data_IF_366835834277
#
_entry.id   IF_366835834277
#
_cell.length_a   1.000
_cell.length_b   1.000
_cell.length_c   1.000
_cell.angle_alpha   90.00
_cell.angle_beta   90.00
_cell.angle_gamma   90.00
#
_symmetry.space_group_name_H-M   'P 1'
#
loop_
_entity.id
_entity.type
_entity.pdbx_description
1 polymer ?
#
# COMPACT_ATOMS: atom_id res chain seq x y z
N UNK A 1 -18.62 -67.15 -15.58
CA UNK A 1 -17.23 -66.99 -14.54
C UNK A 1 -17.22 -66.11 -13.75
N UNK A 2 -18.27 -65.51 -12.85
CA UNK A 2 -17.95 -65.81 -11.29
C UNK A 2 -16.76 -65.22 -11.10
N UNK A 3 -16.43 -64.28 -9.91
CA UNK A 3 -17.73 -64.06 -8.58
C UNK A 3 -17.23 -62.44 -8.42
N UNK A 4 -17.68 -61.41 -8.44
CA UNK A 4 -18.41 -61.15 -6.52
C UNK A 4 -17.81 -60.28 -5.90
N UNK A 5 -18.11 -58.73 -6.05
CA UNK A 5 -19.01 -58.59 -5.10
C UNK A 5 -18.21 -58.49 -3.39
N UNK A 6 -18.23 -57.47 -2.08
CA UNK A 6 -18.86 -56.44 -2.04
C UNK A 6 -18.58 -55.70 -1.18
N UNK A 7 -19.33 -54.71 -0.86
CA UNK A 7 -19.15 -53.41 0.44
C UNK A 7 -19.70 -53.69 1.49
N UNK A 8 -19.44 -52.96 2.79
CA UNK A 8 -20.32 -52.92 4.00
C UNK A 8 -20.04 -51.63 4.65
N UNK A 9 -21.44 -51.20 4.38
CA UNK A 9 -21.88 -49.62 5.28
C UNK A 9 -22.51 -50.26 6.43
N UNK A 10 -23.10 -49.55 7.57
CA UNK A 10 -24.48 -49.67 8.16
C UNK A 10 -23.90 -49.85 9.97
N UNK A 11 -23.97 -48.65 10.46
CA UNK A 11 -24.43 -48.19 11.76
C UNK A 11 -24.89 -49.81 12.93
N UNK A 12 -25.19 -49.07 14.03
CA UNK A 12 -26.08 -49.33 14.97
C UNK A 12 -26.43 -48.75 15.95
N UNK A 13 -27.61 -48.02 16.70
CA UNK A 13 -27.87 -47.05 17.85
C UNK A 13 -28.45 -48.15 18.95
N UNK A 14 -28.73 -47.70 20.02
CA UNK A 14 -29.56 -47.20 21.32
C UNK A 14 -29.32 -48.72 22.46
N UNK A 15 -29.57 -48.00 23.34
CA UNK A 15 -30.26 -48.74 25.03
C UNK A 15 -30.03 -49.02 26.28
N UNK A 16 -30.50 -49.24 27.20
CA UNK A 16 -31.41 -48.35 27.84
C UNK A 16 -31.21 -48.43 29.23
N UNK A 17 -31.89 -47.50 30.05
CA UNK A 17 -32.18 -47.24 31.86
C UNK A 17 -31.46 -48.13 32.74
N UNK A 18 -31.42 -47.23 34.24
CA UNK A 18 -31.99 -47.59 35.29
C UNK A 18 -31.21 -47.07 36.70
N UNK A 19 -31.90 -45.84 36.76
CA UNK A 19 -33.30 -45.60 38.20
C UNK A 19 -32.23 -45.56 39.51
N UNK A 20 -33.28 -44.21 40.44
CA UNK A 20 -33.02 -44.26 41.56
C UNK A 20 -32.34 -43.73 42.40
N UNK A 21 -32.20 -42.71 43.32
CA UNK A 21 -33.15 -42.00 44.82
C UNK A 21 -32.99 -40.59 44.99
N UNK A 22 -33.72 -40.54 45.85
CA UNK A 22 -34.65 -39.35 46.05
C UNK A 22 -34.48 -38.46 47.41
N UNK A 23 -34.74 -37.38 47.05
CA UNK A 23 -34.48 -36.39 48.22
C UNK A 23 -33.37 -35.89 49.08
N UNK A 24 -32.92 -34.69 49.67
CA UNK A 24 -33.94 -34.01 50.38
C UNK A 24 -33.56 -32.37 50.48
N UNK A 25 -34.62 -31.36 50.33
CA UNK A 25 -34.10 -29.92 49.85
C UNK A 25 -33.15 -29.19 51.45
N UNK A 26 -32.43 -28.38 50.96
CA UNK A 26 -32.52 -27.20 52.05
C UNK A 26 -31.96 -26.06 51.03
N UNK A 27 -32.41 -24.83 51.19
CA UNK A 27 -32.54 -23.66 50.55
C UNK A 27 -31.72 -22.86 51.60
N UNK A 28 -30.26 -22.22 50.57
CA UNK A 28 -29.62 -20.94 51.26
C UNK A 28 -29.11 -20.41 50.04
N UNK A 29 -29.60 -18.42 49.52
CA UNK A 29 -28.90 -17.84 48.44
C UNK A 29 -27.71 -17.34 49.24
N UNK A 30 -27.35 -17.54 48.14
CA UNK A 30 -25.45 -16.97 48.30
C UNK A 30 -24.46 -16.81 47.10
N UNK A 31 -25.09 -15.64 46.16
CA UNK A 31 -24.17 -15.13 45.36
C UNK A 31 -23.57 -15.66 44.02
N UNK A 32 -23.12 -15.13 43.02
CA UNK A 32 -22.05 -15.00 42.06
C UNK A 32 -22.34 -15.51 40.76
N UNK A 33 -23.05 -14.76 40.29
CA UNK A 33 -22.27 -14.43 38.56
C UNK A 33 -23.18 -15.39 37.10
N UNK A 34 -23.62 -15.00 36.60
CA UNK A 34 -23.92 -15.13 35.23
C UNK A 34 -22.65 -15.48 34.71
N UNK A 35 -22.48 -16.20 33.41
CA UNK A 35 -21.59 -16.15 32.85
C UNK A 35 -21.68 -15.46 31.42
N UNK A 36 -21.24 -14.38 31.44
CA UNK A 36 -21.17 -13.29 30.42
C UNK A 36 -21.14 -13.62 29.17
N UNK A 37 -22.26 -12.75 28.76
CA UNK A 37 -22.44 -12.65 27.15
C UNK A 37 -21.49 -11.76 26.52
N UNK A 38 -20.58 -12.40 25.52
CA UNK A 38 -19.32 -11.63 24.97
C UNK A 38 -20.47 -11.16 23.50
N UNK A 39 -20.81 -9.66 24.11
CA UNK A 39 -20.96 -8.28 23.31
C UNK A 39 -19.65 -8.10 22.59
N UNK A 40 -19.34 -8.47 21.28
CA UNK A 40 -18.46 -8.15 20.70
C UNK A 40 -18.88 -6.07 19.99
N UNK A 41 -18.30 -5.55 21.25
CA UNK A 41 -18.06 -4.09 20.54
C UNK A 41 -17.52 -3.64 19.67
N UNK A 42 -17.94 -3.15 18.59
CA UNK A 42 -17.48 -2.96 17.65
C UNK A 42 -17.11 -1.07 17.71
N UNK A 43 -15.80 -1.47 18.63
CA UNK A 43 -14.79 0.02 18.61
C UNK A 43 -14.17 0.35 17.31
N UNK A 44 -14.73 1.27 16.60
CA UNK A 44 -14.35 1.77 15.71
C UNK A 44 -13.18 2.93 16.38
N UNK A 45 -12.33 2.54 17.06
CA UNK A 45 -10.80 3.48 18.13
C UNK A 45 -10.33 3.89 16.79
N UNK A 46 -10.00 5.45 16.67
CA UNK A 46 -8.64 6.14 16.27
C UNK A 46 -7.42 5.52 16.33
N UNK A 47 -6.92 4.81 14.86
CA UNK A 47 -5.81 4.78 14.89
C UNK A 47 -5.19 5.17 13.53
N UNK A 48 -5.36 6.37 13.26
CA UNK A 48 -5.08 6.69 11.78
C UNK A 48 -4.43 7.23 11.73
N UNK A 49 -3.16 6.38 11.96
CA UNK A 49 -1.81 6.98 10.54
C UNK A 49 -1.93 7.84 9.96
N UNK A 50 -1.65 8.73 9.51
CA UNK A 50 -1.75 10.06 8.51
C UNK A 50 -0.33 9.30 7.58
N UNK A 51 -1.08 9.14 6.36
CA UNK A 51 0.35 8.69 4.96
C UNK A 51 1.12 10.03 4.61
N UNK A 52 2.00 9.74 4.63
CA UNK A 52 2.78 11.03 3.40
C UNK A 52 2.48 11.15 2.63
N UNK A 53 1.76 12.37 2.47
CA UNK A 53 1.19 12.67 1.30
C UNK A 53 -0.20 13.16 1.16
N UNK A 54 -1.04 12.60 2.15
CA UNK A 54 -1.87 12.71 2.69
C UNK A 54 -2.79 14.28 2.96
N UNK A 55 -3.62 15.19 2.14
CA UNK A 55 -3.92 15.98 1.54
C UNK A 55 -4.96 16.41 3.31
N UNK A 56 -5.15 17.58 4.12
CA UNK A 56 -5.43 17.75 5.18
C UNK A 56 -6.46 18.80 5.28
N UNK A 57 -7.86 19.21 5.05
CA UNK A 57 -8.64 20.43 5.91
C UNK A 57 -8.40 20.47 6.98
N UNK A 58 -7.93 21.62 7.48
CA UNK A 58 -7.90 22.31 8.89
C UNK A 58 -9.57 22.15 9.15
N UNK A 59 -9.60 22.05 10.16
CA UNK A 59 -11.25 21.56 10.75
C UNK A 59 -11.91 23.31 11.73
N UNK A 60 -11.01 23.16 12.63
CA UNK A 60 -10.92 24.25 13.64
C UNK A 60 -10.77 25.72 13.48
N UNK A 61 -11.16 26.28 13.75
CA UNK A 61 -11.42 27.90 13.30
C UNK A 61 -10.14 28.70 13.20
N UNK A 62 -8.94 28.23 14.03
CA UNK A 62 -8.02 29.13 14.20
C UNK A 62 -7.08 27.79 14.71
N UNK A 63 -6.09 26.51 13.81
CA UNK A 63 -4.86 26.08 13.68
C UNK A 63 -3.00 26.65 13.92
N UNK A 64 -2.66 26.30 15.49
CA UNK A 64 -1.75 26.06 15.19
C UNK A 64 -0.46 25.52 14.49
N UNK A 65 -0.24 25.52 13.90
CA UNK A 65 1.34 25.24 13.14
C UNK A 65 2.52 25.40 14.04
N UNK A 66 3.17 24.44 14.75
CA UNK A 66 4.46 24.11 15.76
C UNK A 66 5.44 23.60 15.30
N UNK A 67 6.89 24.25 15.53
CA UNK A 67 7.83 24.04 15.39
C UNK A 67 8.27 22.46 16.03
N UNK A 68 7.69 21.87 16.70
CA UNK A 68 7.68 20.34 17.11
C UNK A 68 6.59 19.44 17.79
N UNK A 69 6.00 18.60 17.38
CA UNK A 69 4.68 17.79 17.84
C UNK A 69 4.81 17.90 19.43
N UNK A 70 4.88 19.05 19.68
CA UNK A 70 3.80 19.33 21.61
C UNK A 70 3.07 20.98 21.05
N UNK A 71 2.38 21.24 22.26
CA UNK A 71 1.44 22.14 22.57
C UNK A 71 2.70 23.54 23.10
N UNK A 72 3.84 23.08 23.77
CA UNK A 72 4.37 24.29 24.67
C UNK A 72 5.59 24.94 23.33
N UNK A 73 5.62 23.98 22.37
CA UNK A 73 6.78 24.38 21.07
C UNK A 73 6.35 25.58 20.39
N UNK A 74 7.14 26.25 19.91
CA UNK A 74 7.12 28.02 18.87
C UNK A 74 5.79 27.40 18.28
N UNK A 75 4.97 28.46 18.03
CA UNK A 75 4.02 28.51 16.67
C UNK A 75 4.98 29.35 15.64
N UNK A 76 4.74 28.83 14.31
CA UNK A 76 5.34 28.94 13.18
C UNK A 76 4.46 29.93 12.19
N UNK A 77 2.71 29.31 12.79
CA UNK A 77 1.74 30.28 11.98
C UNK A 77 0.38 30.01 12.08
N UNK A 78 -0.14 30.63 12.20
CA UNK A 78 -1.74 29.93 12.69
C UNK A 78 -2.66 29.53 11.32
N UNK A 79 -3.25 28.60 11.33
CA UNK A 79 -3.77 28.63 10.04
C UNK A 79 -5.38 28.46 10.15
N UNK A 80 -5.70 29.09 8.90
CA UNK A 80 -7.33 29.43 8.73
C UNK A 80 -8.26 27.81 8.51
N UNK A 81 -9.63 28.13 9.24
CA UNK A 81 -10.79 26.92 8.77
C UNK A 81 -10.89 26.85 7.66
N UNK A 82 -10.72 25.64 7.18
CA UNK A 82 -10.88 24.97 5.64
C UNK A 82 -9.39 25.52 4.98
N UNK A 83 -8.45 25.83 5.65
CA UNK A 83 -7.26 25.67 5.03
C UNK A 83 -6.40 24.30 4.39
N UNK A 84 -5.60 23.77 3.52
CA UNK A 84 -5.57 22.57 2.75
C UNK A 84 -3.94 22.57 3.34
N UNK A 85 -3.77 21.44 3.68
CA UNK A 85 -2.28 21.53 4.22
C UNK A 85 -2.07 19.47 3.39
N UNK A 86 -0.82 19.43 3.45
CA UNK A 86 0.16 18.20 2.78
C UNK A 86 0.81 17.73 3.71
N UNK A 87 0.64 16.54 4.17
CA UNK A 87 1.27 15.38 5.21
C UNK A 87 2.71 15.33 4.65
N UNK A 88 3.85 15.53 5.05
CA UNK A 88 5.07 15.46 4.75
C UNK A 88 5.65 14.54 4.86
N UNK A 89 4.91 13.55 6.47
CA UNK A 89 5.91 12.45 6.71
C UNK A 89 4.63 11.64 7.44
N UNK A 90 4.81 10.10 7.10
CA UNK A 90 3.90 9.58 8.06
C UNK A 90 3.65 9.29 8.89
N UNK A 91 2.24 10.01 9.92
CA UNK A 91 2.21 10.33 11.35
C UNK A 91 2.62 9.26 12.24
N UNK A 92 3.21 9.05 13.35
CA UNK A 92 3.70 8.49 14.39
C UNK A 92 2.28 7.67 15.15
N UNK A 93 1.17 7.66 15.05
CA UNK A 93 0.14 7.27 15.74
C UNK A 93 -0.04 8.50 17.20
N UNK A 94 0.98 9.29 17.42
CA UNK A 94 0.88 9.97 18.65
C UNK A 94 0.16 11.52 18.68
N UNK A 95 -0.95 11.18 18.02
CA UNK A 95 -1.63 12.87 17.18
C UNK A 95 -1.37 13.91 17.06
N UNK A 96 -0.39 14.04 16.72
CA UNK A 96 0.12 14.81 15.62
C UNK A 96 0.40 14.31 13.95
N UNK A 97 0.56 14.86 13.53
CA UNK A 97 1.32 15.59 11.87
C UNK A 97 1.93 16.06 11.42
N UNK A 98 2.95 15.96 10.88
CA UNK A 98 3.54 16.96 10.22
C UNK A 98 3.67 17.47 8.92
N UNK A 99 3.61 18.44 8.23
CA UNK A 99 2.57 19.10 7.26
C UNK A 99 3.47 20.02 6.78
N UNK A 100 3.15 20.21 5.21
CA UNK A 100 3.23 22.11 4.70
C UNK A 100 2.08 22.73 4.57
N UNK A 101 2.11 23.83 4.73
CA UNK A 101 0.86 24.64 4.90
C UNK A 101 0.77 25.32 3.58
N UNK A 102 -0.21 25.97 2.98
CA UNK A 102 -0.17 26.85 1.57
C UNK A 102 0.97 27.68 1.50
N UNK A 103 1.26 28.51 2.61
CA UNK A 103 2.35 29.23 2.63
C UNK A 103 4.00 28.51 1.96
N UNK A 104 3.61 27.19 2.52
CA UNK A 104 5.38 26.71 2.59
C UNK A 104 5.27 26.45 3.65
N UNK A 105 5.63 26.37 4.95
CA UNK A 105 5.79 26.38 5.70
C UNK A 105 6.16 25.21 6.56
N UNK A 106 6.65 24.40 6.93
CA UNK A 106 7.08 23.19 7.56
C UNK A 106 6.83 23.03 8.65
N UNK A 107 5.71 22.33 9.56
CA UNK A 107 5.68 22.12 10.87
C UNK A 107 4.71 20.77 11.68
N UNK A 108 4.30 20.71 12.99
CA UNK A 108 3.58 20.07 13.32
C UNK A 108 2.29 20.78 13.70
N UNK A 109 1.01 19.95 13.13
CA UNK A 109 -0.43 19.83 13.66
C UNK A 109 -0.89 18.90 14.54
N UNK A 110 -1.84 19.32 14.96
CA UNK A 110 -2.52 18.22 16.06
C UNK A 110 -3.53 17.39 14.72
N UNK A 111 -3.84 16.12 15.21
CA UNK A 111 -4.51 15.24 14.58
C UNK A 111 -5.83 15.58 14.30
N UNK A 112 -6.23 16.06 15.84
CA UNK A 112 -7.87 16.60 15.94
C UNK A 112 -8.15 17.20 15.07
N UNK A 113 -7.75 18.22 14.88
CA UNK A 113 -8.31 19.67 14.33
C UNK A 113 -7.84 19.48 12.49
N UNK A 114 -7.43 18.44 12.02
CA UNK A 114 -7.62 17.87 10.48
C UNK A 114 -8.28 17.10 9.67
N UNK A 115 -9.01 17.17 8.81
CA UNK A 115 -9.27 15.63 8.48
C UNK A 115 -8.83 15.31 7.16
N UNK A 116 -9.31 14.75 6.51
CA UNK A 116 -8.51 14.22 4.99
C UNK A 116 -9.47 14.42 3.78
N UNK A 117 -8.67 15.21 3.28
CA UNK A 117 -9.58 15.81 2.07
C UNK A 117 -9.22 14.67 0.71
N UNK A 118 -9.69 13.36 0.93
CA UNK A 118 -9.88 12.71 -0.16
C UNK A 118 -10.60 11.60 0.41
N UNK A 119 -10.73 11.12 1.67
CA UNK A 119 -10.99 9.94 2.25
C UNK A 119 -12.62 9.01 1.68
N UNK A 120 -12.68 9.52 0.74
CA UNK A 120 -13.91 9.11 0.03
C UNK A 120 -13.52 8.19 -0.99
N UNK A 121 -14.19 6.86 -0.78
CA UNK A 121 -13.96 5.87 -1.79
C UNK A 121 -14.25 5.57 -3.30
N UNK A 122 -13.64 6.05 -3.70
CA UNK A 122 -13.79 6.14 -5.76
C UNK A 122 -12.06 5.64 -6.28
N UNK A 123 -11.20 6.56 -5.42
CA UNK A 123 -9.28 5.96 -5.64
C UNK A 123 -9.25 4.39 -5.57
N UNK A 124 -10.18 4.18 -3.64
CA UNK A 124 -9.67 3.40 -2.95
C UNK A 124 -10.00 1.70 -3.74
N UNK A 125 -10.92 2.02 -4.42
CA UNK A 125 -11.26 0.46 -4.86
C UNK A 125 -10.09 0.45 -6.50
N UNK A 126 -10.59 1.28 -7.06
CA UNK A 126 -9.68 0.91 -8.53
C UNK A 126 -8.33 1.02 -8.26
N UNK A 127 -7.68 1.40 -7.05
CA UNK A 127 -5.96 1.55 -7.12
C UNK A 127 -5.95 0.34 -6.19
N UNK A 128 -6.50 -0.03 -5.15
CA UNK A 128 -6.26 -0.77 -4.55
C UNK A 128 -5.21 -2.26 -4.50
N UNK A 129 -4.03 -1.77 -3.86
CA UNK A 129 -2.94 -2.69 -3.80
C UNK A 129 -2.95 -4.13 -3.69
N UNK A 130 -4.43 -4.38 -3.12
CA UNK A 130 -4.53 -6.15 -3.22
C UNK A 130 -5.25 -6.51 -4.39
N UNK A 131 -5.42 -5.45 -5.54
CA UNK A 131 -5.74 -6.52 -6.94
C UNK A 131 -4.68 -6.43 -7.58
N UNK A 132 -2.99 -6.30 -7.55
CA UNK A 132 -1.63 -6.75 -7.70
C UNK A 132 -1.08 -7.58 -7.31
N UNK A 133 -1.78 -8.34 -5.88
CA UNK A 133 -1.49 -9.51 -5.51
C UNK A 133 -1.76 -10.60 -6.17
N UNK A 134 -0.92 -11.71 -6.75
CA UNK A 134 -0.71 -12.97 -7.44
C UNK A 134 -0.45 -12.50 -9.14
N UNK A 135 -0.48 -10.97 -9.51
CA UNK A 135 -0.14 -10.64 -10.69
C UNK A 135 1.05 -11.07 -11.08
N UNK A 136 2.09 -10.80 -10.74
CA UNK A 136 3.18 -11.44 -10.94
C UNK A 136 4.19 -12.77 -9.83
N UNK A 137 5.16 -13.33 -10.13
CA UNK A 137 5.70 -14.30 -8.89
C UNK A 137 6.65 -13.53 -8.33
N UNK A 138 7.04 -13.80 -6.97
CA UNK A 138 7.49 -13.75 -6.10
C UNK A 138 8.77 -12.84 -6.23
N UNK A 139 9.55 -13.39 -7.19
CA UNK A 139 10.78 -12.98 -7.26
C UNK A 139 10.41 -11.46 -8.26
N UNK A 140 9.94 -11.70 -9.50
CA UNK A 140 9.52 -10.47 -9.93
C UNK A 140 8.95 -9.53 -9.31
N UNK A 141 7.92 -9.68 -8.36
CA UNK A 141 7.37 -8.87 -6.95
C UNK A 141 8.50 -8.30 -6.45
N UNK A 142 9.47 -8.76 -6.07
CA UNK A 142 10.81 -8.07 -5.20
C UNK A 142 11.76 -7.37 -6.03
N UNK A 143 11.48 -7.55 -7.68
CA UNK A 143 12.49 -6.79 -8.41
C UNK A 143 11.44 -5.49 -8.74
N UNK A 144 10.02 -5.49 -8.64
CA UNK A 144 9.10 -4.49 -9.11
C UNK A 144 9.21 -3.32 -7.91
N UNK A 145 9.26 -4.03 -6.45
CA UNK A 145 9.25 -3.54 -5.47
C UNK A 145 10.12 -2.69 -5.07
N UNK A 146 11.60 -3.13 -5.49
CA UNK A 146 12.78 -1.93 -5.68
C UNK A 146 12.95 -1.42 -6.81
N UNK A 147 12.40 -1.16 -7.65
CA UNK A 147 11.66 -0.62 -8.68
C UNK A 147 10.96 0.63 -8.20
N UNK A 148 9.70 0.52 -7.73
CA UNK A 148 8.91 1.13 -7.05
C UNK A 148 9.55 2.27 -5.90
N UNK A 149 10.51 1.51 -5.04
CA UNK A 149 11.49 2.00 -4.31
C UNK A 149 12.24 3.23 -4.33
N UNK A 150 13.08 2.96 -5.62
CA UNK A 150 14.02 3.74 -6.16
C UNK A 150 13.40 5.12 -7.04
N UNK A 151 12.02 4.91 -7.71
CA UNK A 151 11.51 5.56 -8.11
C UNK A 151 10.49 6.51 -7.02
N UNK A 152 10.77 6.19 -6.04
CA UNK A 152 10.43 6.87 -4.51
C UNK A 152 8.74 6.27 -4.15
N UNK A 153 7.92 5.58 -5.11
CA UNK A 153 6.35 5.72 -5.29
C UNK A 153 6.05 4.23 -4.11
N UNK A 154 7.01 3.32 -3.63
CA UNK A 154 7.02 2.56 -2.61
C UNK A 154 5.87 3.05 -1.30
N UNK A 155 4.86 2.23 -1.09
CA UNK A 155 4.70 2.63 0.44
C UNK A 155 3.78 4.36 0.70
N UNK A 156 3.84 4.84 -0.65
CA UNK A 156 3.05 5.81 -0.95
C UNK A 156 1.60 5.86 -1.32
N UNK A 157 0.81 6.76 -0.67
CA UNK A 157 -0.33 6.37 -0.82
C UNK A 157 -1.16 4.83 -1.07
N UNK A 158 -1.48 4.34 -2.03
CA UNK A 158 -1.92 2.82 -2.33
C UNK A 158 -0.68 2.19 -2.89
N UNK A 159 0.19 2.33 -2.45
CA UNK A 159 1.59 1.69 -2.23
C UNK A 159 2.07 2.21 -3.89
N UNK A 160 1.93 3.53 -4.09
CA UNK A 160 2.52 4.20 -5.36
C UNK A 160 1.35 3.79 -6.51
N UNK A 161 0.24 2.91 -6.45
CA UNK A 161 -0.38 2.54 -8.13
C UNK A 161 -0.93 4.24 -8.49
N UNK A 162 -1.25 4.98 -6.99
CA UNK A 162 -2.42 5.89 -7.72
C UNK A 162 -1.42 7.54 -7.62
N UNK A 163 0.06 7.12 -7.56
CA UNK A 163 1.05 8.37 -7.78
C UNK A 163 1.28 8.73 -9.19
N UNK A 164 1.02 9.90 -9.00
CA UNK A 164 1.65 10.73 -10.54
C UNK A 164 2.56 11.33 -9.93
N UNK A 165 3.36 12.12 -11.24
CA UNK A 165 5.37 12.73 -10.97
C UNK A 165 4.66 14.05 -9.84
N UNK A 166 5.61 14.33 -9.30
CA UNK A 166 5.97 15.30 -8.35
C UNK A 166 4.85 14.64 -7.18
N UNK A 167 4.54 13.72 -6.93
CA UNK A 167 3.22 13.32 -5.97
C UNK A 167 2.26 13.41 -5.44
N UNK A 168 1.58 13.55 -6.98
CA UNK A 168 0.24 14.18 -7.06
C UNK A 168 -0.24 12.88 -7.00
N UNK A 169 -1.73 12.88 -6.78
CA UNK A 169 -2.04 11.46 -6.71
C UNK A 169 -3.70 11.50 -7.62
N UNK A 170 -3.67 10.28 -8.21
CA UNK A 170 -4.81 10.31 -9.23
C UNK A 170 -6.21 9.99 -8.38
N UNK A 171 -7.46 10.47 -8.95
CA UNK A 171 -8.49 9.73 -8.75
C UNK A 171 -9.08 8.35 -8.70
N UNK A 172 -8.43 7.56 -9.69
CA UNK A 172 -8.96 6.62 -10.26
C UNK A 172 -7.95 6.22 -11.09
N UNK A 173 -7.78 4.57 -10.67
CA UNK A 173 -6.30 3.91 -11.63
C UNK A 173 -7.40 3.09 -12.81
N UNK A 174 -8.46 3.64 -12.93
CA UNK A 174 -8.84 2.31 -14.55
C UNK A 174 -8.52 2.86 -15.54
N UNK A 175 -7.71 4.39 -15.71
CA UNK A 175 -7.25 4.81 -16.68
C UNK A 175 -5.65 5.33 -16.44
N UNK A 176 -4.81 5.05 -17.03
CA UNK A 176 -3.56 6.82 -17.13
C UNK A 176 -4.12 7.94 -17.28
N UNK A 177 -3.92 8.56 -16.28
CA UNK A 177 -4.11 9.62 -16.03
C UNK A 177 -4.07 10.95 -17.66
N UNK A 178 -2.64 10.87 -18.07
CA UNK A 178 -2.10 11.22 -19.06
C UNK A 178 -2.39 12.78 -18.83
N UNK A 179 -1.51 13.25 -17.52
CA UNK A 179 -1.81 14.82 -17.14
C UNK A 179 -0.37 15.06 -17.09
N UNK A 180 0.16 16.25 -17.81
CA UNK A 180 1.50 16.48 -18.21
C UNK A 180 1.56 17.51 -16.94
N UNK A 181 2.12 17.12 -15.52
CA UNK A 181 2.66 17.75 -14.21
C UNK A 181 4.02 18.90 -14.84
N UNK A 182 3.91 20.02 -14.81
CA UNK A 182 5.13 21.06 -14.61
C UNK A 182 5.97 20.41 -14.26
N UNK A 183 7.62 20.87 -14.56
CA UNK A 183 8.73 21.20 -13.81
C UNK A 183 9.85 21.92 -14.72
N UNK A 184 10.12 23.10 -14.05
CA UNK A 184 10.75 24.19 -14.97
C UNK A 184 10.13 24.69 -16.59
N UNK A 185 10.73 24.74 -17.45
CA UNK A 185 10.17 24.83 -18.46
C UNK A 185 9.77 23.22 -19.63
N UNK A 186 9.59 21.83 -18.51
CA UNK A 186 9.36 20.85 -18.98
C UNK A 186 7.78 20.51 -18.18
N UNK A 187 7.35 19.14 -18.52
CA UNK A 187 6.58 18.87 -17.62
C UNK A 187 6.82 16.92 -18.07
N UNK A 188 5.95 15.86 -17.23
CA UNK A 188 6.27 14.58 -17.02
C UNK A 188 4.83 14.03 -16.84
N UNK A 189 4.72 13.22 -17.74
CA UNK A 189 3.13 12.60 -17.62
C UNK A 189 3.43 11.15 -16.71
N UNK A 190 4.34 11.29 -16.19
CA UNK A 190 4.68 9.83 -15.26
C UNK A 190 3.76 9.46 -14.18
N UNK A 191 3.14 8.11 -14.10
CA UNK A 191 2.22 7.83 -13.35
C UNK A 191 2.18 6.52 -12.98
N UNK A 192 1.53 6.12 -12.05
CA UNK A 192 1.73 4.74 -11.54
C UNK A 192 2.75 4.79 -10.75
N UNK A 193 2.59 3.00 -9.94
CA UNK A 193 4.02 2.42 -8.98
C UNK A 193 5.15 2.73 -9.37
N UNK A 194 5.20 2.53 -10.82
CA UNK A 194 6.42 1.99 -11.87
C UNK A 194 6.22 3.24 -12.46
N UNK A 195 5.97 4.50 -12.54
CA UNK A 195 6.13 6.04 -12.85
C UNK A 195 6.35 5.75 -14.63
N UNK A 196 5.12 5.24 -15.10
CA UNK A 196 4.84 5.49 -16.80
C UNK A 196 4.62 6.51 -17.61
N UNK A 197 5.21 6.60 -18.42
CA UNK A 197 5.07 7.70 -19.54
C UNK A 197 3.73 7.59 -20.29
N UNK A 198 2.92 8.31 -20.52
CA UNK A 198 1.79 7.74 -21.40
C UNK A 198 2.00 7.46 -22.53
N UNK A 199 3.05 7.50 -23.13
CA UNK A 199 3.76 6.84 -24.73
C UNK A 199 4.13 5.62 -24.25
N UNK A 200 4.76 5.48 -23.13
CA UNK A 200 5.61 4.01 -23.02
C UNK A 200 3.75 3.30 -22.13
N UNK A 201 2.85 3.82 -21.65
CA UNK A 201 1.89 2.59 -20.80
C UNK A 201 0.95 2.59 -22.39
N UNK A 202 0.43 3.58 -23.20
CA UNK A 202 -0.02 3.03 -24.56
C UNK A 202 0.73 2.09 -25.09
N UNK A 203 1.67 2.07 -25.28
CA UNK A 203 2.44 0.51 -26.10
C UNK A 203 2.47 -0.35 -25.41
N UNK A 204 2.84 -0.56 -24.18
CA UNK A 204 2.18 -1.73 -23.21
C UNK A 204 1.25 -2.02 -23.13
N UNK A 205 -0.13 -1.10 -22.86
CA UNK A 205 -1.07 -1.33 -22.55
C UNK A 205 -1.55 -2.40 -24.24
N UNK A 206 -1.11 -1.82 -25.37
CA UNK A 206 -1.34 -2.42 -26.62
C UNK A 206 -0.75 -3.98 -26.77
N UNK A 207 0.40 -3.98 -26.97
CA UNK A 207 1.31 -5.14 -26.75
C UNK A 207 0.93 -5.91 -25.54
N UNK A 208 0.22 -5.86 -24.61
CA UNK A 208 0.16 -6.73 -23.56
C UNK A 208 -1.95 -6.98 -23.55
N UNK A 209 -2.26 -6.96 -24.17
CA UNK A 209 -3.52 -6.54 -24.12
C UNK A 209 -4.18 -6.17 -22.64
N UNK A 210 -3.84 -4.74 -22.07
CA UNK A 210 -4.71 -4.38 -20.85
C UNK A 210 -5.35 -3.86 -21.12
N UNK A 211 -6.12 -3.39 -20.53
CA UNK A 211 -7.72 -2.74 -20.38
C UNK A 211 -8.02 -1.39 -19.44
N UNK A 212 -7.22 -1.80 -18.46
CA UNK A 212 -6.75 -0.54 -17.54
C UNK A 212 -5.46 -0.18 -17.11
N UNK A 213 -5.21 1.40 -15.84
CA UNK A 213 -4.22 1.22 -15.31
C UNK A 213 -3.98 0.83 -14.02
N UNK A 214 -5.26 0.21 -13.52
CA UNK A 214 -5.24 -0.86 -12.06
C UNK A 214 -4.45 -1.37 -11.79
N UNK A 215 -3.83 -1.79 -10.36
CA UNK A 215 -2.43 -2.65 -9.96
C UNK A 215 -2.26 -3.59 -10.78
N UNK A 216 -2.98 -4.43 -11.35
CA UNK A 216 -2.63 -5.88 -11.24
C UNK A 216 -2.19 -5.44 -13.07
N UNK A 217 -2.52 -4.53 -13.61
CA UNK A 217 -2.34 -3.95 -14.95
C UNK A 217 -0.95 -3.58 -15.46
N UNK A 218 -0.69 -2.69 -14.24
CA UNK A 218 0.54 -1.81 -13.95
C UNK A 218 1.68 -3.13 -13.70
N UNK A 219 1.52 -3.88 -12.87
CA UNK A 219 2.43 -5.07 -12.57
C UNK A 219 2.79 -5.84 -13.66
N UNK A 220 1.61 -6.23 -14.52
CA UNK A 220 1.70 -6.89 -15.67
C UNK A 220 2.82 -6.01 -16.84
N UNK A 221 2.42 -4.91 -16.86
CA UNK A 221 3.40 -3.25 -18.08
C UNK A 221 4.40 -3.56 -17.39
N UNK A 222 4.91 -3.23 -16.32
CA UNK A 222 6.32 -3.30 -15.74
C UNK A 222 6.98 -4.87 -16.17
N UNK A 223 6.33 -6.02 -15.65
CA UNK A 223 6.90 -6.99 -16.33
C UNK A 223 7.47 -7.15 -17.75
N UNK A 224 6.37 -6.61 -18.70
CA UNK A 224 6.30 -6.93 -20.08
C UNK A 224 7.93 -5.98 -20.70
N UNK A 225 8.07 -4.41 -19.76
CA UNK A 225 9.00 -3.78 -20.00
C UNK A 225 10.35 -4.46 -19.22
N UNK A 226 10.22 -5.38 -18.24
CA UNK A 226 11.27 -5.97 -17.43
C UNK A 226 12.45 -7.27 -18.99
N UNK A 227 10.97 -8.17 -18.80
CA UNK A 227 11.04 -9.19 -20.05
C UNK A 227 11.50 -8.32 -21.17
N UNK A 228 10.19 -8.15 -22.30
CA UNK A 228 10.49 -7.83 -23.32
C UNK A 228 11.01 -6.78 -23.98
N UNK A 229 11.44 -5.70 -23.15
CA UNK A 229 12.19 -4.41 -24.17
C UNK A 229 13.21 -4.60 -23.59
N UNK A 230 13.31 -4.79 -21.84
CA UNK A 230 14.88 -4.85 -21.26
C UNK A 230 15.77 -6.19 -21.72
N UNK A 231 15.06 -7.26 -21.89
CA UNK A 231 15.55 -8.52 -22.06
C UNK A 231 16.25 -9.08 -20.39
N UNK A 232 15.65 -8.68 -19.21
CA UNK A 232 15.74 -9.44 -18.47
C UNK A 232 15.16 -10.44 -18.23
N UNK A 233 16.12 -11.69 -17.40
CA UNK A 233 15.13 -12.96 -16.79
C UNK A 233 15.48 -12.42 -15.69
N UNK A 234 14.26 -12.57 -15.24
CA UNK A 234 13.75 -12.54 -13.73
C UNK A 234 13.54 -14.59 -13.06
N UNK A 235 14.37 -14.99 -12.74
CA UNK A 235 14.09 -16.52 -11.83
C UNK A 235 12.62 -16.55 -11.43
N UNK A 236 11.96 -17.64 -11.77
CA UNK A 236 10.87 -17.77 -10.67
C UNK A 236 11.15 -18.72 -9.38
N UNK A 237 11.98 -19.15 -9.05
CA UNK A 237 12.53 -20.38 -8.01
C UNK A 237 13.32 -19.79 -6.65
N UNK A 238 14.30 -18.58 -7.32
CA UNK A 238 15.74 -18.04 -7.02
C UNK A 238 15.56 -16.64 -6.47
N UNK A 239 16.16 -15.93 -5.38
CA UNK A 239 16.81 -14.50 -6.24
C UNK A 239 17.73 -14.42 -7.15
N UNK A 240 17.84 -13.61 -7.75
CA UNK A 240 18.92 -12.88 -8.79
C UNK A 240 20.28 -13.11 -8.30
N UNK A 241 21.50 -13.73 -8.35
CA UNK A 241 22.23 -13.63 -7.89
C UNK A 241 22.96 -12.10 -8.22
N UNK A 242 23.94 -11.72 -7.72
CA UNK A 242 24.60 -10.38 -7.81
C UNK A 242 25.26 -9.68 -9.40
N UNK A 243 25.79 -10.72 -10.09
CA UNK A 243 26.05 -10.39 -11.24
C UNK A 243 25.09 -10.02 -12.13
N UNK A 244 23.55 -11.25 -12.24
CA UNK A 244 22.25 -11.16 -13.18
C UNK A 244 21.20 -10.11 -12.34
N UNK A 245 21.44 -9.64 -11.50
CA UNK A 245 20.86 -8.20 -10.62
C UNK A 245 21.84 -7.17 -10.94
N UNK A 246 23.29 -6.70 -10.97
CA UNK A 246 23.99 -5.91 -11.54
C UNK A 246 23.73 -5.80 -12.96
N UNK A 247 23.27 -6.45 -13.97
CA UNK A 247 23.01 -6.48 -15.27
C UNK A 247 21.40 -6.01 -15.41
N UNK A 248 20.67 -6.68 -15.01
CA UNK A 248 19.18 -6.12 -14.86
C UNK A 248 19.18 -4.81 -15.10
N UNK A 249 19.59 -3.60 -13.35
CA UNK A 249 20.01 -2.85 -12.91
C UNK A 249 20.64 -1.58 -14.39
N UNK A 250 21.57 -2.27 -14.94
CA UNK A 250 21.96 -1.54 -15.86
C UNK A 250 21.71 -1.54 -17.16
N UNK A 251 20.44 -2.43 -17.53
CA UNK A 251 19.64 -2.74 -18.61
C UNK A 251 18.24 -1.52 -17.98
N UNK A 252 17.44 -1.90 -16.86
CA UNK A 252 16.35 -1.10 -16.87
C UNK A 252 16.48 -0.07 -16.37
N UNK A 253 17.75 0.60 -15.89
CA UNK A 253 18.03 2.04 -16.04
C UNK A 253 17.56 3.13 -16.94
N UNK A 254 17.46 2.82 -18.11
CA UNK A 254 17.27 3.12 -19.91
C UNK A 254 15.68 3.12 -19.45
N UNK A 255 14.33 2.58 -18.79
CA UNK A 255 13.38 3.08 -18.14
C UNK A 255 13.11 3.70 -17.20
N UNK A 256 13.62 3.18 -15.95
CA UNK A 256 13.50 3.84 -14.67
C UNK A 256 14.73 4.90 -14.37
N UNK A 257 14.80 6.15 -14.54
CA UNK A 257 15.94 7.07 -14.34
C UNK A 257 16.20 7.40 -12.83
N UNK A 258 15.85 6.89 -11.83
CA UNK A 258 16.17 6.36 -10.40
C UNK A 258 17.02 5.16 -10.52
N UNK A 259 17.33 4.42 -11.26
CA UNK A 259 18.06 3.06 -11.18
C UNK A 259 19.27 3.75 -11.04
N UNK A 260 20.87 2.81 -10.94
CA UNK A 260 21.82 2.92 -11.19
C UNK A 260 22.02 2.29 -12.66
N UNK A 261 22.88 2.91 -13.67
CA UNK A 261 23.84 3.53 -12.80
C UNK A 261 23.61 4.74 -12.95
N UNK A 262 22.38 5.60 -13.26
CA UNK A 262 21.92 6.55 -13.90
C UNK A 262 22.10 6.89 -14.86
N UNK A 263 21.02 7.37 -15.71
CA UNK A 263 21.20 7.91 -17.07
C UNK A 263 20.58 8.91 -17.50
N UNK A 264 19.88 9.85 -16.88
CA UNK A 264 19.17 10.74 -16.92
C UNK A 264 19.70 12.15 -15.92
N UNK A 265 20.86 12.14 -15.98
CA UNK A 265 21.16 13.33 -14.90
C UNK A 265 20.24 13.08 -13.23
N UNK A 266 19.11 12.50 -13.54
CA UNK A 266 18.32 12.29 -12.13
C UNK A 266 19.23 12.12 -11.00
N UNK A 267 18.70 11.98 -9.70
CA UNK A 267 19.22 10.94 -8.37
C UNK A 267 18.70 9.76 -8.59
N UNK A 268 19.64 9.20 -8.37
CA UNK A 268 19.84 7.45 -8.16
C UNK A 268 20.00 6.65 -7.09
N UNK A 269 19.73 5.88 -6.50
CA UNK A 269 19.56 4.89 -5.65
C UNK A 269 21.57 4.20 -6.32
N UNK A 270 22.37 4.13 -5.30
CA UNK A 270 23.75 3.06 -5.45
C UNK A 270 23.12 1.80 -6.01
N UNK A 271 24.40 0.95 -6.25
CA UNK A 271 23.57 -0.57 -6.66
C UNK A 271 24.16 -1.37 -5.40
N UNK A 272 24.57 -0.95 -4.53
CA UNK A 272 24.57 -1.57 -3.43
C UNK A 272 22.89 -1.51 -2.57
N UNK A 273 22.54 -0.20 -2.42
CA UNK A 273 21.58 0.14 -1.74
C UNK A 273 20.53 -0.71 -2.50
N UNK A 274 19.98 -0.72 -4.27
CA UNK A 274 19.35 -1.60 -4.94
C UNK A 274 19.52 -2.69 -4.61
N UNK A 275 20.51 -3.49 -4.55
CA UNK A 275 20.84 -5.21 -4.52
C UNK A 275 20.34 -5.45 -2.98
N UNK A 276 20.76 -4.89 -1.74
CA UNK A 276 20.46 -4.86 -0.72
C UNK A 276 18.89 -5.06 -0.12
N UNK A 277 18.29 -4.10 -0.86
CA UNK A 277 16.57 -3.60 -0.94
C UNK A 277 15.92 -4.98 -1.36
N UNK A 278 16.22 -5.21 -2.71
CA UNK A 278 15.91 -6.54 -3.32
C UNK A 278 16.10 -7.74 -2.53
N UNK A 279 17.70 -7.83 -1.97
CA UNK A 279 17.72 -8.97 -1.38
C UNK A 279 16.76 -9.18 0.00
N UNK A 280 16.83 -8.65 0.97
CA UNK A 280 15.83 -7.86 1.78
C UNK A 280 14.13 -8.73 1.63
N UNK A 281 13.47 -8.93 0.59
CA UNK A 281 12.45 -8.92 -0.12
C UNK A 281 12.41 -10.28 -0.54
N UNK A 282 13.57 -10.52 -1.30
CA UNK A 282 13.78 -11.94 -2.35
C UNK A 282 14.55 -13.01 -1.48
N UNK A 283 15.24 -12.62 -0.14
CA UNK A 283 16.12 -13.72 0.39
C UNK A 283 16.95 -14.45 -0.12
N UNK A 284 17.98 -13.13 -0.84
CA UNK A 284 19.39 -13.75 -0.77
C UNK A 284 20.31 -14.15 0.28
#
# INVERSE_FOLDING_TARGET
>A
MLAGLVEKLTRRSSLVLTVGMLSIAACAPGDVEETDEESIDEEHGLSAVVQQGTELRVTASALNLRKNATTSSNILEVLDNGETLVCIATSGGNGWVNVESESGKLGWVSRTYVEEIGGGNASGDTCDPERAEGAVGDFQKALHDSIAWAEGTRNYSNDGYDVMFSFKLMNSCQKHPNQCLAFGNSCSTAAGRYQFLTGTWNSVKSANGLSNFEPESQERGAAYLVKTVRHVTVPQSRAMTASEFSNAMSKLSWEWASLPPGRYGQPVKSASQMRNFYCNLAGC
#
